data_IF_061249492197
#
_entry.id   IF_061249492197
#
_cell.length_a   1.000
_cell.length_b   1.000
_cell.length_c   1.000
_cell.angle_alpha   90.00
_cell.angle_beta   90.00
_cell.angle_gamma   90.00
#
_symmetry.space_group_name_H-M   'P 1'
#
loop_
_entity.id
_entity.type
_entity.pdbx_description
1 polymer ?
#
# COMPACT_ATOMS: atom_id res chain seq x y z
N UNK A 1 15.46 11.44 1.98
CA UNK A 1 16.43 10.74 1.41
C UNK A 1 16.36 11.20 -0.12
N UNK A 2 17.73 11.76 -0.66
CA UNK A 2 17.34 11.44 -1.87
C UNK A 2 18.07 10.00 -2.59
N UNK A 3 17.12 10.11 -3.73
CA UNK A 3 17.24 8.80 -4.55
C UNK A 3 18.62 8.81 -4.63
N UNK A 4 19.33 7.70 -5.33
CA UNK A 4 20.28 6.83 -5.97
C UNK A 4 20.31 8.04 -7.43
N UNK A 5 21.56 8.78 -8.02
CA UNK A 5 21.69 9.11 -9.53
C UNK A 5 20.92 8.57 -10.93
N UNK A 6 20.82 7.19 -10.29
CA UNK A 6 20.13 6.50 -11.83
C UNK A 6 19.48 5.05 -11.19
N UNK A 7 18.91 4.43 -12.02
CA UNK A 7 18.27 3.48 -11.61
C UNK A 7 19.17 2.21 -11.10
N UNK A 8 19.00 1.47 -10.07
CA UNK A 8 19.78 0.51 -9.60
C UNK A 8 19.33 -0.55 -9.88
N UNK A 9 20.41 -0.97 -11.22
CA UNK A 9 20.50 -2.38 -11.88
C UNK A 9 20.60 -3.96 -11.06
N UNK A 10 21.24 -3.78 -9.35
CA UNK A 10 21.37 -4.20 -8.28
C UNK A 10 20.37 -4.38 -7.23
N UNK A 11 20.01 -5.50 -6.87
CA UNK A 11 18.73 -5.15 -5.29
C UNK A 11 19.93 -4.89 -4.54
N UNK A 12 21.21 -5.19 -4.37
CA UNK A 12 21.68 -4.45 -3.29
C UNK A 12 22.10 -3.50 -2.94
N UNK A 13 21.81 -2.33 -4.19
CA UNK A 13 22.05 -1.01 -4.57
C UNK A 13 20.94 -0.20 -3.99
N UNK A 14 19.92 -0.99 -4.18
CA UNK A 14 18.20 -0.11 -3.61
C UNK A 14 18.41 0.45 -2.45
N UNK A 15 18.07 1.95 -2.77
CA UNK A 15 17.76 2.61 -1.16
C UNK A 15 16.59 3.05 -1.21
N UNK A 16 16.37 3.10 -0.02
CA UNK A 16 14.79 3.20 0.10
C UNK A 16 13.98 4.33 -0.27
N UNK A 17 14.45 5.53 -0.60
CA UNK A 17 14.39 6.58 -1.20
C UNK A 17 14.02 6.48 -3.28
N UNK A 18 14.80 4.92 -3.84
CA UNK A 18 14.85 4.53 -4.92
C UNK A 18 13.87 3.69 -5.24
N UNK A 19 12.70 3.17 -4.13
CA UNK A 19 11.63 2.50 -4.33
C UNK A 19 10.46 3.81 -4.42
N UNK A 20 9.78 3.61 -5.52
CA UNK A 20 8.43 4.43 -6.15
C UNK A 20 7.66 4.12 -5.62
N UNK A 21 7.24 2.92 -5.77
CA UNK A 21 5.89 2.57 -5.14
C UNK A 21 5.38 1.21 -4.70
N UNK A 22 4.73 1.29 -3.53
CA UNK A 22 4.32 0.24 -2.93
C UNK A 22 2.85 -0.42 -3.41
N UNK A 23 2.55 -1.83 -2.82
CA UNK A 23 1.71 -2.16 -3.55
C UNK A 23 1.01 -3.39 -2.76
N UNK A 24 -0.47 -4.12 -2.75
CA UNK A 24 -0.35 -5.03 -1.98
C UNK A 24 -1.35 -5.63 -2.58
N UNK A 25 -1.44 -7.02 -2.44
CA UNK A 25 -2.55 -8.51 -3.24
C UNK A 25 -2.77 -9.47 -2.02
N UNK A 26 -3.89 -9.75 -2.02
CA UNK A 26 -4.24 -10.72 -0.94
C UNK A 26 -5.66 -11.06 -0.26
N UNK A 27 -5.55 -10.96 1.01
CA UNK A 27 -7.14 -11.29 1.55
C UNK A 27 -7.69 -10.43 2.92
N UNK A 28 -8.16 -10.42 3.00
CA UNK A 28 -9.10 -9.78 4.54
C UNK A 28 -7.70 -9.33 5.24
N UNK A 29 -6.61 -10.23 5.43
CA UNK A 29 -5.03 -9.64 6.23
C UNK A 29 -4.63 -8.32 6.12
N UNK A 30 -4.55 -8.54 4.72
CA UNK A 30 -3.78 -7.91 3.55
C UNK A 30 -4.60 -6.43 3.94
N UNK A 31 -6.54 -6.61 3.60
CA UNK A 31 -7.17 -5.41 3.11
C UNK A 31 -7.06 -4.36 4.32
N UNK A 32 -6.39 -5.09 5.90
CA UNK A 32 -7.33 -4.53 7.13
C UNK A 32 -8.55 -4.75 7.80
N UNK A 33 -8.67 -5.93 6.89
CA UNK A 33 -10.37 -6.42 7.35
C UNK A 33 -10.71 -5.99 9.03
N UNK A 34 -11.52 -5.44 10.12
CA UNK A 34 -11.80 -5.48 11.12
C UNK A 34 -10.70 -4.99 11.75
N UNK A 35 -9.60 -3.94 11.36
CA UNK A 35 -8.50 -2.96 11.51
C UNK A 35 -9.21 -2.09 12.65
N UNK A 36 -10.03 -1.94 12.77
CA UNK A 36 -11.07 -0.51 13.64
C UNK A 36 -10.63 -0.36 15.11
N UNK A 37 -10.39 0.70 15.27
CA UNK A 37 -9.96 1.47 16.84
C UNK A 37 -11.32 1.22 17.64
N UNK A 38 -12.58 0.99 16.71
CA UNK A 38 -13.95 1.42 18.13
C UNK A 38 -14.49 0.35 17.65
N UNK A 39 -15.28 -0.66 18.61
CA UNK A 39 -16.58 -1.18 18.41
C UNK A 39 -17.80 -1.13 17.51
N UNK A 40 -18.05 0.04 17.17
CA UNK A 40 -19.27 0.70 16.93
C UNK A 40 -18.73 1.35 15.38
N UNK A 41 -17.55 1.27 14.84
CA UNK A 41 -17.01 1.32 13.63
C UNK A 41 -17.60 0.53 12.61
N UNK A 42 -18.19 0.91 11.45
CA UNK A 42 -18.48 -0.13 10.26
C UNK A 42 -17.51 -1.70 10.36
N UNK A 43 -18.04 -2.76 10.28
CA UNK A 43 -17.34 -3.78 9.68
C UNK A 43 -16.62 -3.65 8.58
N UNK A 44 -15.59 -3.74 8.00
CA UNK A 44 -15.46 -3.44 6.77
C UNK A 44 -13.56 -3.36 6.58
N UNK A 45 -12.79 -2.89 5.67
CA UNK A 45 -11.78 -3.06 5.06
C UNK A 45 -11.28 -1.40 5.78
N UNK A 46 -9.88 -1.38 6.34
CA UNK A 46 -9.60 -0.29 7.26
C UNK A 46 -8.53 -0.06 6.43
N UNK A 47 -8.09 0.11 4.62
CA UNK A 47 -7.00 -0.15 4.12
C UNK A 47 -5.89 0.88 4.56
N UNK A 48 -6.03 1.95 5.31
CA UNK A 48 -5.30 3.20 5.58
C UNK A 48 -4.30 2.14 7.15
N UNK A 49 -4.63 1.41 8.09
CA UNK A 49 -4.06 0.54 8.68
C UNK A 49 -3.80 -0.82 8.47
N UNK A 50 -3.59 -0.93 6.85
CA UNK A 50 -3.27 -2.32 6.67
C UNK A 50 -1.22 -2.33 6.59
N UNK A 51 -1.22 -3.15 7.28
CA UNK A 51 0.34 -3.30 7.99
C UNK A 51 1.50 -2.89 6.71
N UNK A 52 1.09 -3.54 5.26
CA UNK A 52 1.76 -3.35 3.84
C UNK A 52 1.44 -1.85 3.48
N UNK A 53 0.64 -1.63 3.07
CA UNK A 53 0.56 -0.18 2.52
C UNK A 53 -0.26 0.72 3.40
N UNK A 54 -1.04 0.77 4.39
CA UNK A 54 -1.73 1.37 5.59
C UNK A 54 -1.18 2.91 5.92
N UNK A 55 -1.08 3.66 5.76
CA UNK A 55 -0.54 5.29 5.66
C UNK A 55 -1.88 6.61 6.41
N UNK A 56 -2.63 5.95 7.16
CA UNK A 56 -3.57 7.19 7.90
C UNK A 56 -3.22 7.87 9.03
N UNK A 57 -2.12 6.97 9.65
CA UNK A 57 -1.38 7.58 10.43
C UNK A 57 0.26 7.89 10.29
N UNK A 58 1.04 8.46 10.96
CA UNK A 58 2.40 8.53 10.53
C UNK A 58 3.02 7.42 11.10
N UNK A 59 4.13 7.51 11.20
CA UNK A 59 5.50 6.36 11.35
C UNK A 59 5.44 6.15 13.00
N UNK A 60 5.22 7.52 13.07
CA UNK A 60 5.45 7.58 14.83
C UNK A 60 4.07 7.10 16.01
N UNK A 61 2.99 7.26 15.25
CA UNK A 61 2.10 6.84 15.35
C UNK A 61 1.44 5.05 15.15
N UNK A 62 1.43 4.32 13.90
CA UNK A 62 1.11 3.48 13.56
C UNK A 62 2.45 2.81 12.82
N UNK A 63 3.03 1.85 12.84
CA UNK A 63 4.48 1.47 11.84
C UNK A 63 3.40 0.47 11.10
N UNK A 64 3.98 0.95 9.66
CA UNK A 64 3.21 0.29 8.82
C UNK A 64 4.63 0.19 7.88
N UNK A 65 4.90 -0.96 7.06
CA UNK A 65 5.66 -0.72 5.63
C UNK A 65 5.79 0.56 5.16
N UNK A 66 4.67 0.82 4.48
CA UNK A 66 4.25 2.45 3.92
C UNK A 66 5.06 3.44 4.45
N UNK A 67 5.02 3.70 5.74
CA UNK A 67 5.25 4.62 7.07
C UNK A 67 6.64 4.40 7.14
N UNK A 68 7.56 3.27 7.09
CA UNK A 68 8.89 3.09 7.04
C UNK A 68 9.02 3.83 6.12
N UNK A 69 8.64 3.30 4.61
CA UNK A 69 9.33 4.02 3.08
C UNK A 69 8.89 5.38 3.24
N UNK A 70 7.67 5.39 3.53
CA UNK A 70 7.37 7.19 3.08
C UNK A 70 8.28 7.75 3.92
N UNK A 71 8.92 7.64 5.28
CA UNK A 71 9.69 8.26 6.08
C UNK A 71 11.19 8.75 5.15
N UNK A 72 11.66 7.71 4.34
CA UNK A 72 12.66 8.05 3.65
C UNK A 72 12.43 8.07 2.03
N UNK A 73 11.32 8.42 1.50
CA UNK A 73 10.78 8.92 0.69
C UNK A 73 9.20 9.56 0.48
N UNK A 74 9.00 10.68 0.65
CA UNK A 74 8.01 11.50 0.81
C UNK A 74 6.95 11.56 -0.60
N UNK A 75 7.10 11.07 -1.74
CA UNK A 75 6.64 10.29 -3.12
C UNK A 75 6.61 9.50 -3.31
N UNK A 76 6.38 8.31 -2.17
CA UNK A 76 6.20 7.31 -2.11
C UNK A 76 4.82 7.18 -3.00
N UNK A 77 4.67 6.39 -4.04
CA UNK A 77 3.02 5.84 -4.22
C UNK A 77 2.74 4.53 -3.94
N UNK A 78 0.83 4.66 -4.26
CA UNK A 78 0.78 3.56 -3.58
C UNK A 78 0.16 3.26 -2.16
N UNK A 79 0.33 4.36 -1.05
CA UNK A 79 -0.23 4.90 -0.26
C UNK A 79 -1.96 4.33 0.16
N UNK A 80 -1.90 3.34 0.97
CA UNK A 80 -3.82 3.38 1.34
C UNK A 80 -3.76 4.23 2.21
N UNK A 81 -5.24 4.62 2.26
CA UNK A 81 -5.94 5.55 3.37
C UNK A 81 -7.39 4.90 3.13
N UNK A 82 -7.93 5.09 4.70
CA UNK A 82 -8.85 4.66 5.04
C UNK A 82 -10.29 5.74 4.62
N UNK A 83 -10.13 6.50 5.02
CA UNK A 83 -10.65 7.75 4.33
C UNK A 83 -10.54 8.93 3.62
N UNK A 84 -10.80 9.20 2.52
CA UNK A 84 -12.15 8.54 2.03
C UNK A 84 -11.91 6.66 1.25
N UNK A 85 -12.92 6.30 1.64
CA UNK A 85 -12.76 4.96 0.94
C UNK A 85 -12.26 4.61 -0.37
N UNK A 86 -12.21 5.47 -1.22
CA UNK A 86 -11.75 5.82 -2.25
C UNK A 86 -10.41 5.52 -2.62
N UNK A 87 -9.67 6.38 -1.33
CA UNK A 87 -7.96 5.72 -1.25
C UNK A 87 -7.65 4.78 -0.61
N UNK A 88 -8.16 3.86 -1.79
CA UNK A 88 -7.66 2.16 -0.80
C UNK A 88 -5.55 2.37 -1.63
N UNK A 89 -5.39 2.94 -2.68
CA UNK A 89 -3.71 2.79 -2.86
C UNK A 89 -4.19 2.02 -4.14
N UNK A 90 -3.10 0.76 -3.94
CA UNK A 90 -2.34 -0.04 -4.80
C UNK A 90 -2.69 -1.42 -4.04
N UNK A 91 -3.31 -0.88 -2.74
CA UNK A 91 -4.07 -2.33 -2.28
C UNK A 91 -4.99 -2.97 -2.57
N UNK A 92 -5.14 -4.00 -3.44
CA UNK A 92 -5.97 -4.28 -4.10
C UNK A 92 -6.68 -5.88 -2.95
N UNK A 93 -6.17 -6.02 -2.19
CA UNK A 93 -6.54 -7.12 -1.29
C UNK A 93 -8.34 -7.68 -1.78
N UNK A 94 -8.51 -8.39 -1.05
CA UNK A 94 -10.28 -8.66 -1.69
C UNK A 94 -10.31 -9.52 -0.11
N UNK A 95 -11.37 -8.83 0.84
CA UNK A 95 -11.73 -10.00 1.97
C UNK A 95 -12.52 -11.46 1.24
N UNK A 96 -11.76 -12.64 1.72
CA UNK A 96 -12.42 -14.07 1.40
C UNK A 96 -11.14 -14.37 0.11
N UNK A 97 -11.02 -13.71 -0.51
CA UNK A 97 -10.06 -14.05 -1.68
C UNK A 97 -9.03 -14.95 -1.21
N UNK A 98 -8.37 -16.26 -2.34
CA UNK A 98 -7.38 -17.02 -2.39
C UNK A 98 -6.38 -17.08 -3.16
N UNK A 99 -5.61 -17.79 -3.27
CA UNK A 99 -4.39 -17.92 -4.25
C UNK A 99 -5.18 -17.42 -5.73
N UNK A 100 -6.84 -18.68 -5.71
CA UNK A 100 -6.88 -18.72 -7.48
C UNK A 100 -7.60 -17.23 -7.38
N UNK A 101 -7.34 -15.87 -6.85
CA UNK A 101 -7.91 -14.68 -7.28
C UNK A 101 -6.79 -13.66 -7.43
N UNK A 102 -5.42 -13.79 -7.35
CA UNK A 102 -4.04 -13.56 -7.47
C UNK A 102 -4.22 -12.94 -8.70
N UNK A 103 -4.51 -13.23 -9.74
CA UNK A 103 -4.39 -13.12 -11.12
C UNK A 103 -4.99 -12.15 -11.79
N UNK A 104 -6.46 -12.34 -10.86
CA UNK A 104 -7.12 -10.79 -11.16
C UNK A 104 -6.77 -9.34 -10.22
N UNK A 105 -6.19 -9.92 -9.15
CA UNK A 105 -5.90 -8.65 -8.56
C UNK A 105 -4.36 -8.16 -8.74
N UNK A 106 -3.88 -8.70 -9.58
CA UNK A 106 -2.69 -8.24 -10.44
C UNK A 106 -3.03 -7.55 -11.57
N UNK A 107 -3.48 -8.24 -12.34
CA UNK A 107 -4.52 -6.89 -13.42
C UNK A 107 -4.81 -5.96 -13.36
N UNK A 108 -5.53 -5.80 -12.19
CA UNK A 108 -6.46 -4.61 -11.51
C UNK A 108 -5.48 -3.69 -10.96
N UNK A 109 -3.85 -4.45 -10.69
CA UNK A 109 -3.14 -3.33 -10.09
C UNK A 109 -1.90 -3.18 -11.50
N UNK A 110 -1.83 -3.76 -12.56
CA UNK A 110 -1.23 -3.31 -13.78
C UNK A 110 -2.03 -1.87 -14.48
N UNK A 111 -3.53 -1.82 -14.11
CA UNK A 111 -4.28 -0.85 -14.41
C UNK A 111 -4.16 0.51 -14.00
N UNK A 112 -4.03 0.17 -12.14
CA UNK A 112 -4.08 1.04 -11.56
C UNK A 112 -2.09 2.06 -11.57
N UNK A 113 -1.55 0.81 -12.38
CA UNK A 113 0.17 1.63 -12.14
C UNK A 113 -0.13 2.23 -13.85
N UNK A 114 -0.45 2.05 -14.68
CA UNK A 114 -0.94 2.56 -15.94
C UNK A 114 -1.74 3.95 -15.47
N UNK A 115 -2.43 4.13 -15.28
CA UNK A 115 -3.61 4.89 -14.97
C UNK A 115 -2.77 6.46 -14.78
N UNK A 116 -1.79 5.80 -12.96
CA UNK A 116 -1.20 6.39 -12.34
C UNK A 116 0.05 7.38 -13.10
N UNK A 117 0.40 6.80 -14.48
CA UNK A 117 1.87 7.25 -15.45
C UNK A 117 1.01 8.22 -15.90
N UNK A 118 -0.10 8.53 -16.51
CA UNK A 118 -0.75 9.31 -16.93
C UNK A 118 -1.17 10.69 -16.84
N UNK A 119 -1.43 11.44 -15.53
CA UNK A 119 -1.27 12.15 -14.30
C UNK A 119 -0.28 13.24 -13.70
#
# INVERSE_FOLDING_TARGET
>A
MMPSSSDPEDVNRVRPADIKSIAALGDSITAGYMSKNFDYERDGAFTGNSFITGADESLEQHVTIANILRKFNPLLKGLSFSVPTEKAGFNVAVPGANSSNLPLQAQTLVELFRKEDVC
#
